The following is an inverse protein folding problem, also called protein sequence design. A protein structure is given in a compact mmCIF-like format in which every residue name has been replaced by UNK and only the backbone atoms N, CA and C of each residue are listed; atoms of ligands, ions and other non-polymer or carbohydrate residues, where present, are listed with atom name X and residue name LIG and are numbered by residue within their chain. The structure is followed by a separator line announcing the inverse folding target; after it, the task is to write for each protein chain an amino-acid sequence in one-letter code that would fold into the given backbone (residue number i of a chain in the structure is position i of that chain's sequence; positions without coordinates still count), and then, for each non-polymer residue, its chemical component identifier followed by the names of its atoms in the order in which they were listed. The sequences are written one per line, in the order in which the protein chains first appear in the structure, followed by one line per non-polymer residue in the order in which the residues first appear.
data_IF_681790393025
#
_entry.id   IF_681790393025
#
_cell.length_a   1.000
_cell.length_b   1.000
_cell.length_c   1.000
_cell.angle_alpha   90.00
_cell.angle_beta   90.00
_cell.angle_gamma   90.00
#
_symmetry.space_group_name_H-M   'P 1'
#
loop_
_entity.id
_entity.type
_entity.pdbx_description
1 polymer ?
#
# COMPACT_ATOMS: atom_id res chain seq x y z
N UNK A 1 15.29 19.55 -13.63
CA UNK A 1 14.72 19.48 -12.68
C UNK A 1 13.46 20.05 -12.81
N UNK A 2 12.26 18.66 -12.83
CA UNK A 2 10.71 18.60 -12.93
C UNK A 2 9.87 19.31 -11.79
N UNK A 3 9.09 19.95 -12.11
CA UNK A 3 7.92 20.48 -11.59
C UNK A 3 7.31 19.65 -10.64
N UNK A 4 6.33 20.30 -9.79
CA UNK A 4 5.48 19.75 -9.08
C UNK A 4 4.73 18.70 -9.81
N UNK A 5 3.98 19.03 -10.46
CA UNK A 5 2.97 18.55 -11.64
C UNK A 5 3.63 17.84 -12.49
N UNK A 6 4.84 17.54 -12.98
CA UNK A 6 5.58 16.81 -13.89
C UNK A 6 6.26 14.98 -12.75
N UNK A 7 6.33 15.52 -11.50
CA UNK A 7 6.69 14.66 -10.37
C UNK A 7 5.60 13.80 -10.14
N UNK A 8 4.56 14.53 -10.38
CA UNK A 8 2.75 13.94 -9.71
C UNK A 8 2.13 12.81 -11.18
N UNK A 9 2.86 13.38 -12.59
CA UNK A 9 2.71 12.45 -13.64
C UNK A 9 3.77 11.44 -14.02
N UNK A 10 5.05 11.38 -13.28
CA UNK A 10 6.30 10.93 -13.32
C UNK A 10 6.03 9.17 -11.91
N UNK A 11 5.70 9.84 -11.24
CA UNK A 11 5.18 9.04 -10.03
C UNK A 11 3.77 8.31 -10.55
N UNK A 12 2.81 8.47 -11.20
CA UNK A 12 1.72 8.08 -11.15
C UNK A 12 1.92 7.05 -12.71
N UNK A 13 3.20 7.43 -13.27
CA UNK A 13 3.97 6.34 -15.04
C UNK A 13 4.62 5.46 -13.87
N UNK A 14 5.35 5.66 -12.70
CA UNK A 14 5.94 4.79 -12.13
C UNK A 14 5.20 3.65 -11.53
N UNK A 15 4.27 4.30 -10.98
CA UNK A 15 3.13 3.09 -10.09
C UNK A 15 2.73 2.12 -11.25
N UNK A 16 2.35 2.64 -12.57
CA UNK A 16 1.59 1.63 -13.28
C UNK A 16 3.19 0.66 -13.95
N UNK A 17 4.34 1.24 -14.13
CA UNK A 17 5.51 0.18 -14.18
C UNK A 17 5.73 -0.35 -13.08
N UNK A 18 5.57 -0.21 -11.99
CA UNK A 18 5.79 -1.57 -10.72
C UNK A 18 4.33 -2.21 -10.94
N UNK A 19 3.42 -1.82 -11.16
CA UNK A 19 2.32 -2.53 -11.68
C UNK A 19 2.40 -3.86 -12.83
N UNK A 20 2.95 -3.55 -13.98
CA UNK A 20 3.82 -3.70 -14.91
C UNK A 20 2.41 -3.73 -15.67
N UNK A 21 1.60 -2.06 -15.63
CA UNK A 21 0.68 -1.74 -16.37
C UNK A 21 1.16 -0.73 -17.16
N UNK A 22 0.41 -1.12 -18.53
CA UNK A 22 0.39 -0.13 -19.74
C UNK A 22 -0.67 0.45 -18.88
N UNK A 23 -0.57 2.35 -19.31
CA UNK A 23 -1.93 3.40 -19.19
C UNK A 23 -1.88 4.08 -20.66
N UNK A 24 -3.26 4.84 -20.33
CA UNK A 24 -3.71 5.64 -21.56
C UNK A 24 -3.79 7.01 -21.08
N UNK A 25 -3.60 8.31 -22.12
CA UNK A 25 -3.80 9.45 -21.73
C UNK A 25 -5.23 9.96 -20.93
N UNK A 26 -6.35 9.71 -21.33
CA UNK A 26 -7.40 9.72 -20.20
C UNK A 26 -7.06 9.56 -19.03
N UNK A 27 -6.80 7.78 -18.36
CA UNK A 27 -6.13 7.34 -17.29
C UNK A 27 -5.14 8.29 -16.56
N UNK A 28 -4.67 8.37 -17.11
CA UNK A 28 -3.18 9.91 -16.65
C UNK A 28 -3.64 10.70 -16.48
N UNK A 29 -4.95 11.27 -17.60
CA UNK A 29 -5.40 12.60 -16.95
C UNK A 29 -6.17 13.03 -16.03
N UNK A 30 -7.03 11.92 -15.32
CA UNK A 30 -7.40 11.73 -14.85
C UNK A 30 -7.36 11.68 -13.48
N UNK A 31 -6.18 10.83 -13.06
CA UNK A 31 -5.29 10.71 -12.33
C UNK A 31 -4.25 11.79 -11.73
N UNK A 32 -3.99 12.80 -12.66
CA UNK A 32 -4.08 13.55 -12.11
C UNK A 32 -4.25 15.06 -12.36
N UNK A 33 -5.67 14.82 -12.24
CA UNK A 33 -6.97 15.83 -12.33
C UNK A 33 -6.32 17.21 -13.05
N UNK A 34 -5.80 16.49 -14.70
CA UNK A 34 -5.92 17.56 -15.76
C UNK A 34 -7.61 17.95 -16.20
N UNK A 35 -7.34 19.32 -16.22
CA UNK A 35 -9.08 19.48 -17.22
C UNK A 35 -9.09 18.55 -18.06
N UNK A 36 -8.29 18.36 -19.41
CA UNK A 36 -9.04 17.78 -20.05
C UNK A 36 -8.74 16.52 -20.26
N UNK A 37 -10.25 15.52 -20.29
CA UNK A 37 -10.33 14.33 -20.27
C UNK A 37 -9.81 13.24 -21.02
N UNK A 38 -9.29 13.88 -22.09
CA UNK A 38 -8.60 12.71 -22.96
C UNK A 38 -7.12 13.20 -22.90
N UNK A 39 -6.65 13.82 -22.28
CA UNK A 39 -4.79 14.57 -21.52
C UNK A 39 -4.55 15.00 -22.92
N UNK A 40 -5.41 16.06 -23.54
CA UNK A 40 -4.52 16.91 -24.60
C UNK A 40 -3.97 18.21 -23.97
N UNK A 41 -2.57 18.42 -24.40
CA UNK A 41 -1.80 19.43 -23.43
C UNK A 41 -0.99 18.98 -22.95
N UNK A 42 -1.17 17.89 -22.21
CA UNK A 42 0.22 16.96 -21.69
C UNK A 42 1.26 17.24 -22.49
N UNK A 43 1.51 16.92 -23.79
CA UNK A 43 2.66 16.91 -24.64
C UNK A 43 3.68 17.70 -23.61
N UNK A 44 3.84 19.04 -22.94
CA UNK A 44 4.69 19.30 -23.08
C UNK A 44 5.34 18.98 -21.68
N UNK A 45 4.44 18.54 -20.76
CA UNK A 45 5.01 17.63 -19.34
C UNK A 45 5.41 16.51 -19.33
N UNK A 46 4.88 15.74 -20.80
CA UNK A 46 5.50 14.80 -20.77
C UNK A 46 7.02 14.26 -21.65
N UNK A 47 6.93 15.86 -22.16
CA UNK A 47 8.41 15.83 -22.40
C UNK A 47 9.12 15.77 -21.19
N UNK A 48 9.07 17.12 -20.36
CA UNK A 48 9.88 17.47 -19.43
C UNK A 48 9.92 15.85 -18.45
N UNK A 49 9.12 15.20 -18.44
CA UNK A 49 9.56 13.88 -17.81
C UNK A 49 10.49 12.53 -18.16
N UNK A 50 10.15 12.88 -19.66
CA UNK A 50 10.77 11.91 -20.85
C UNK A 50 12.14 12.47 -20.58
N UNK A 51 12.58 13.40 -21.01
CA UNK A 51 13.96 14.33 -20.55
C UNK A 51 14.25 14.18 -18.97
N UNK A 52 13.81 14.26 -18.11
CA UNK A 52 14.35 13.77 -16.46
C UNK A 52 14.74 12.70 -16.44
N UNK A 53 13.79 11.48 -17.26
CA UNK A 53 14.05 9.90 -16.92
C UNK A 53 15.32 9.70 -17.90
N UNK A 54 16.04 10.11 -18.80
CA UNK A 54 16.86 10.53 -19.75
C UNK A 54 18.42 10.70 -18.95
N UNK A 55 18.38 11.64 -18.78
CA UNK A 55 19.29 12.70 -17.77
C UNK A 55 19.77 11.93 -16.32
N UNK A 56 18.68 11.40 -15.92
CA UNK A 56 18.95 10.31 -14.34
C UNK A 56 19.07 8.92 -15.25
N UNK A 57 19.70 8.35 -16.58
CA UNK A 57 19.92 7.37 -16.98
C UNK A 57 19.14 6.21 -16.66
N UNK A 58 17.65 6.80 -16.44
CA UNK A 58 16.35 5.44 -16.11
C UNK A 58 15.87 5.24 -17.33
N UNK A 59 15.03 4.17 -17.50
CA UNK A 59 14.32 3.56 -18.17
C UNK A 59 12.87 5.05 -18.81
N UNK A 60 12.81 5.05 -20.28
CA UNK A 60 11.86 5.53 -20.84
C UNK A 60 10.39 5.43 -20.18
N UNK A 61 9.79 6.16 -19.03
CA UNK A 61 8.91 5.46 -18.30
C UNK A 61 7.75 5.78 -19.02
N UNK A 62 7.95 7.22 -20.29
CA UNK A 62 6.44 7.50 -20.90
C UNK A 62 6.66 6.32 -22.10
N UNK A 63 7.38 5.27 -22.31
CA UNK A 63 6.78 4.48 -22.92
C UNK A 63 5.45 3.61 -23.06
N UNK A 64 5.24 3.14 -21.77
CA UNK A 64 3.67 2.29 -21.47
C UNK A 64 2.89 3.51 -21.48
N UNK A 65 2.70 4.62 -21.81
CA UNK A 65 1.72 5.13 -22.42
C UNK A 65 0.92 5.42 -23.56
N UNK A 66 0.30 4.52 -23.73
CA UNK A 66 -0.82 4.06 -25.12
C UNK A 66 -1.47 4.65 -25.63
N UNK A 67 -1.95 4.48 -26.56
CA UNK A 67 -3.26 4.29 -27.04
C UNK A 67 -4.23 3.72 -26.72
N UNK A 68 -5.67 3.53 -26.19
CA UNK A 68 -6.56 2.49 -25.74
C UNK A 68 -6.91 1.75 -26.67
N UNK A 69 -6.88 0.75 -25.97
CA UNK A 69 -6.31 -0.42 -26.91
C UNK A 69 -5.49 -1.00 -27.72
N UNK A 70 -4.36 -0.41 -27.54
CA UNK A 70 -3.28 -0.89 -28.27
C UNK A 70 -2.11 -0.98 -27.16
N UNK A 71 -1.14 -1.40 -27.18
CA UNK A 71 0.36 -1.73 -26.51
C UNK A 71 1.50 -1.00 -27.10
N UNK A 72 0.91 0.31 -27.77
CA UNK A 72 2.03 1.59 -28.23
C UNK A 72 1.84 3.01 -28.00
N UNK A 73 2.43 3.55 -27.67
CA UNK A 73 2.42 4.94 -27.43
C UNK A 73 2.34 5.53 -29.56
N UNK A 74 1.25 7.00 -29.39
CA UNK A 74 0.75 7.23 -30.68
C UNK A 74 2.03 7.78 -31.14
N UNK A 75 1.89 7.73 -32.54
CA UNK A 75 3.33 8.43 -33.53
C UNK A 75 4.11 9.30 -32.93
N UNK A 76 3.62 10.24 -32.56
CA UNK A 76 3.72 11.54 -32.21
C UNK A 76 4.92 11.22 -30.78
N UNK A 77 4.53 11.02 -29.89
CA UNK A 77 5.09 10.19 -28.44
C UNK A 77 6.25 9.66 -29.33
N UNK A 78 6.49 8.77 -29.76
CA UNK A 78 6.97 7.86 -30.23
C UNK A 78 8.49 8.67 -31.48
N UNK A 79 8.15 9.80 -31.83
CA UNK A 79 9.27 10.82 -32.00
C UNK A 79 9.83 11.79 -31.18
N UNK A 80 9.25 11.65 -29.96
CA UNK A 80 9.71 12.86 -29.12
C UNK A 80 10.99 11.60 -27.72
N UNK A 81 10.21 10.36 -28.14
CA UNK A 81 11.14 9.23 -27.25
C UNK A 81 12.15 9.25 -28.53
N UNK A 82 11.94 8.66 -29.67
CA UNK A 82 13.33 9.02 -30.64
C UNK A 82 14.48 9.97 -30.49
N UNK A 83 13.73 11.11 -30.30
CA UNK A 83 14.75 12.51 -30.26
C UNK A 83 15.04 12.31 -29.08
N UNK A 84 14.82 11.73 -27.75
CA UNK A 84 15.84 11.74 -26.20
C UNK A 84 16.36 10.26 -26.79
N UNK A 85 15.81 9.16 -26.10
CA UNK A 85 16.55 7.87 -26.30
C UNK A 85 16.64 7.25 -27.43
N UNK A 86 16.85 7.90 -28.98
CA UNK A 86 17.21 7.42 -30.17
C UNK A 86 16.55 5.94 -30.35
N UNK A 87 17.15 5.67 -31.35
CA UNK A 87 16.69 4.29 -32.17
C UNK A 87 15.67 3.61 -30.62
N UNK A 88 14.85 3.38 -30.59
CA UNK A 88 14.45 2.36 -29.89
C UNK A 88 13.16 1.27 -29.82
N UNK A 89 13.31 0.18 -29.65
CA UNK A 89 12.47 -0.77 -29.57
C UNK A 89 11.79 -0.62 -28.32
N UNK A 90 10.46 -0.14 -28.40
CA UNK A 90 9.41 0.14 -27.21
C UNK A 90 8.55 -0.86 -26.68
N UNK A 91 8.63 -2.38 -27.11
CA UNK A 91 8.32 -3.66 -26.31
C UNK A 91 9.43 -3.80 -25.16
N UNK A 92 10.85 -3.73 -26.02
CA UNK A 92 11.82 -4.42 -24.78
C UNK A 92 11.94 -2.87 -24.34
N UNK A 93 11.90 -1.33 -24.17
CA UNK A 93 11.87 -0.91 -23.54
C UNK A 93 10.70 -0.69 -22.26
N UNK A 94 9.39 -1.02 -22.65
CA UNK A 94 8.45 -1.10 -21.88
C UNK A 94 8.55 -2.66 -20.76
N UNK A 95 9.18 -3.17 -21.16
CA UNK A 95 9.71 -4.57 -20.43
C UNK A 95 10.83 -3.94 -19.23
N UNK A 96 11.25 -3.09 -19.86
CA UNK A 96 12.46 -2.55 -18.71
C UNK A 96 12.33 -1.44 -18.12
N UNK A 97 10.90 -0.46 -18.10
CA UNK A 97 10.35 -0.27 -17.27
C UNK A 97 9.75 -1.14 -16.39
N UNK A 98 8.97 -2.32 -16.33
CA UNK A 98 8.28 -2.76 -15.53
C UNK A 98 9.33 -3.68 -15.01
N UNK A 99 10.77 -4.12 -15.23
CA UNK A 99 11.68 -4.53 -14.58
C UNK A 99 12.57 -3.87 -13.63
N UNK A 100 12.29 -2.22 -13.94
CA UNK A 100 13.29 -1.26 -13.16
C UNK A 100 12.29 -1.20 -11.84
N UNK A 101 13.29 -1.10 -10.44
CA UNK A 101 12.48 -0.79 -9.56
C UNK A 101 12.79 1.13 -9.20
N UNK A 102 11.86 1.00 -9.54
CA UNK A 102 11.10 2.49 -9.09
C UNK A 102 11.14 3.36 -7.95
N UNK A 103 11.21 2.21 -6.81
CA UNK A 103 11.00 2.66 -5.64
C UNK A 103 12.57 3.05 -5.24
N UNK A 104 13.45 2.94 -5.72
CA UNK A 104 15.38 3.25 -5.84
C UNK A 104 15.23 4.80 -5.96
N UNK A 105 14.49 5.36 -7.08
CA UNK A 105 14.28 6.55 -7.35
C UNK A 105 13.57 7.51 -6.57
N UNK A 106 14.64 8.53 -5.68
CA UNK A 106 14.36 9.55 -4.47
C UNK A 106 13.28 10.32 -4.42
N UNK A 107 13.30 10.45 -6.22
CA UNK A 107 11.72 11.81 -6.41
C UNK A 107 10.63 10.94 -7.18
N UNK A 108 11.09 9.92 -7.38
CA UNK A 108 9.95 9.36 -8.02
C UNK A 108 8.99 8.25 -6.77
N UNK A 109 10.10 8.24 -5.71
CA UNK A 109 9.71 7.01 -4.79
C UNK A 109 8.50 7.26 -3.84
N UNK A 110 7.30 6.51 -3.51
CA UNK A 110 5.80 6.23 -3.12
C UNK A 110 7.13 6.05 -1.53
N UNK A 111 6.74 7.00 -0.79
CA UNK A 111 6.35 6.95 0.66
C UNK A 111 5.82 5.85 1.24
N UNK A 112 4.64 5.56 0.57
CA UNK A 112 4.52 4.51 0.69
C UNK A 112 3.00 3.54 -0.02
N UNK A 113 3.14 3.01 -0.44
CA UNK A 113 1.44 2.23 -1.15
C UNK A 113 0.62 3.16 0.15
N UNK A 114 -0.75 3.60 -0.18
CA UNK A 114 -1.64 3.47 0.87
C UNK A 114 -1.74 1.85 1.26
N UNK A 115 -1.48 1.51 2.65
CA UNK A 115 -1.75 0.03 3.44
C UNK A 115 -2.70 -0.30 2.17
N UNK A 116 -2.86 -1.21 1.76
CA UNK A 116 -4.71 -2.05 1.22
C UNK A 116 -5.45 -1.94 1.89
N UNK A 117 -6.18 -1.32 1.84
CA UNK A 117 -7.35 -1.16 2.67
C UNK A 117 -7.97 -2.35 3.00
N UNK A 118 -7.05 -3.41 3.99
CA UNK A 118 -7.36 -4.24 4.83
C UNK A 118 -8.40 -4.34 5.90
N UNK A 119 -9.39 -4.45 6.31
CA UNK A 119 -10.01 -4.11 6.96
C UNK A 119 -9.60 -5.76 8.26
N UNK A 120 -8.44 -5.39 9.16
CA UNK A 120 -8.13 -6.03 9.95
C UNK A 120 -8.82 -6.38 10.85
N UNK A 121 -9.96 -6.25 10.99
CA UNK A 121 -11.13 -6.38 12.65
C UNK A 121 -11.67 -7.52 12.02
N UNK A 122 -12.32 -7.73 10.66
CA UNK A 122 -12.70 -8.82 9.81
C UNK A 122 -11.87 -9.83 9.10
N UNK A 123 -10.71 -10.36 9.72
CA UNK A 123 -10.08 -10.96 8.98
C UNK A 123 -9.69 -12.52 9.94
N UNK A 124 -9.83 -13.49 8.37
CA UNK A 124 -9.51 -14.41 9.05
C UNK A 124 -8.48 -15.42 8.28
N UNK A 125 -8.37 -16.53 8.24
CA UNK A 125 -7.39 -17.62 7.90
C UNK A 125 -8.00 -18.47 7.46
N UNK A 126 -7.74 -19.23 6.35
CA UNK A 126 -7.71 -20.24 5.66
C UNK A 126 -6.54 -21.56 5.11
N UNK A 127 -6.80 -22.74 5.33
CA UNK A 127 -5.41 -23.28 4.50
C UNK A 127 -6.01 -23.88 3.16
N UNK A 128 -4.70 -23.02 2.58
CA UNK A 128 -5.11 -23.67 0.81
C UNK A 128 -3.70 -24.51 -0.09
N UNK A 129 -4.35 -25.20 -1.05
CA UNK A 129 -3.00 -25.64 -1.87
C UNK A 129 -2.21 -24.56 -2.56
N UNK A 130 -2.63 -23.48 -2.88
CA UNK A 130 -2.21 -22.24 -3.74
C UNK A 130 -2.74 -20.87 -3.48
N UNK A 131 -2.48 -19.97 -3.95
CA UNK A 131 -2.52 -18.81 -4.58
C UNK A 131 -2.78 -18.44 -5.96
N UNK A 132 -3.65 -17.94 -6.38
CA UNK A 132 -3.48 -18.02 -7.77
C UNK A 132 -4.75 -17.35 -8.33
N UNK A 133 -5.65 -15.70 -7.77
CA UNK A 133 -6.79 -15.44 -7.86
C UNK A 133 -6.68 -14.89 -9.44
N UNK A 134 -5.63 -14.72 -9.86
CA UNK A 134 -5.97 -14.50 -11.28
C UNK A 134 -6.83 -16.03 -12.37
N UNK A 135 -7.05 -16.87 -11.85
CA UNK A 135 -7.45 -17.96 -12.62
C UNK A 135 -8.82 -18.61 -11.24
N UNK A 136 -8.69 -18.20 -10.20
CA UNK A 136 -9.56 -18.55 -8.77
C UNK A 136 -10.12 -17.12 -8.15
N UNK A 137 -11.06 -16.90 -9.13
CA UNK A 137 -12.48 -15.35 -8.62
C UNK A 137 -13.23 -15.98 -7.30
N UNK A 138 -12.91 -16.91 -6.78
CA UNK A 138 -14.05 -17.40 -5.69
C UNK A 138 -12.97 -18.14 -4.67
N UNK A 139 -13.43 -18.06 -3.28
CA UNK A 139 -12.84 -18.96 -1.66
C UNK A 139 -13.97 -19.86 -2.19
N UNK A 140 -13.51 -21.44 -2.87
CA UNK A 140 -14.16 -22.16 -2.84
C UNK A 140 -14.23 -23.28 -1.40
N UNK A 141 -15.31 -24.08 -1.02
CA UNK A 141 -15.54 -24.53 0.06
C UNK A 141 -15.96 -26.32 -0.33
N UNK A 142 -16.13 -27.57 0.05
CA UNK A 142 -16.20 -28.65 0.34
C UNK A 142 -17.18 -28.83 0.47
N UNK A 143 -18.07 -28.10 1.34
CA UNK A 143 -19.40 -27.96 1.91
C UNK A 143 -20.47 -27.15 1.63
N UNK A 144 -21.10 -27.49 1.16
CA UNK A 144 -22.62 -25.87 1.07
C UNK A 144 -22.41 -25.40 2.40
N UNK A 145 -22.98 -26.44 3.60
CA UNK A 145 -23.05 -25.84 5.27
C UNK A 145 -22.04 -24.74 5.50
N UNK A 146 -21.00 -25.32 5.36
CA UNK A 146 -19.58 -24.25 5.92
C UNK A 146 -19.85 -22.74 4.77
N UNK A 147 -19.89 -22.85 3.67
CA UNK A 147 -20.53 -21.79 2.95
C UNK A 147 -21.21 -20.68 3.46
N UNK A 148 -22.72 -21.43 3.85
CA UNK A 148 -23.50 -20.81 4.16
C UNK A 148 -23.38 -20.09 5.69
N UNK A 149 -22.62 -21.39 6.76
CA UNK A 149 -22.17 -20.09 7.38
C UNK A 149 -21.83 -19.34 7.97
N UNK A 150 -20.44 -19.18 6.45
CA UNK A 150 -19.44 -18.12 6.69
C UNK A 150 -20.45 -16.93 5.60
N UNK A 151 -21.37 -16.66 5.58
CA UNK A 151 -22.26 -16.07 4.91
C UNK A 151 -23.38 -15.52 5.77
N UNK A 152 -23.82 -15.95 6.95
CA UNK A 152 -24.17 -15.71 7.86
C UNK A 152 -23.51 -14.50 9.11
N UNK A 153 -22.25 -14.88 9.09
CA UNK A 153 -21.21 -14.10 10.12
C UNK A 153 -20.83 -13.04 9.11
N UNK A 154 -21.04 -13.20 8.01
CA UNK A 154 -20.25 -11.84 6.87
C UNK A 154 -21.45 -10.51 7.11
N UNK A 155 -22.85 -10.75 7.34
CA UNK A 155 -23.88 -9.89 7.55
C UNK A 155 -23.86 -8.61 6.77
N UNK A 156 -23.65 -8.97 5.31
CA UNK A 156 -23.93 -8.18 4.50
C UNK A 156 -22.36 -7.19 4.16
N UNK A 157 -21.50 -7.90 4.58
CA UNK A 157 -19.88 -7.48 4.49
C UNK A 157 -18.84 -7.94 4.31
N UNK A 158 -18.28 -7.45 3.34
CA UNK A 158 -16.94 -8.53 2.72
C UNK A 158 -16.30 -8.38 3.91
N UNK A 159 -15.45 -9.38 4.00
CA UNK A 159 -14.21 -10.44 5.29
C UNK A 159 -13.33 -10.58 4.42
N UNK A 160 -12.08 -10.66 4.78
CA UNK A 160 -10.61 -10.40 4.31
C UNK A 160 -9.98 -12.27 4.69
N UNK A 161 -9.74 -13.11 3.96
CA UNK A 161 -9.24 -14.19 4.04
C UNK A 161 -7.84 -14.14 3.95
N UNK A 162 -6.98 -14.62 4.70
CA UNK A 162 -5.62 -14.97 4.91
C UNK A 162 -5.21 -16.62 3.98
N UNK A 163 -4.81 -16.69 3.04
CA UNK A 163 -4.28 -18.15 2.56
C UNK A 163 -2.98 -18.14 3.05
N UNK A 164 -2.98 -19.67 3.65
CA UNK A 164 -2.05 -20.05 3.89
C UNK A 164 -1.62 -21.53 3.71
N UNK A 165 -0.53 -22.23 3.43
CA UNK A 165 -0.27 -23.50 2.75
C UNK A 165 0.14 -24.59 4.19
N UNK A 166 0.17 -25.68 3.84
CA UNK A 166 0.68 -26.46 5.04
C UNK A 166 1.88 -27.05 5.10
N UNK A 167 2.42 -27.29 6.38
CA UNK A 167 3.92 -27.71 6.43
C UNK A 167 4.38 -28.83 5.68
N UNK A 168 3.25 -29.71 5.24
CA UNK A 168 3.48 -30.91 5.01
C UNK A 168 2.88 -30.97 3.25
N UNK A 169 4.11 -30.25 2.27
CA UNK A 169 3.46 -30.77 0.69
C UNK A 169 3.13 -32.39 0.29
N UNK A 170 1.98 -32.67 1.04
CA UNK A 170 1.17 -33.76 0.20
C UNK A 170 0.63 -33.54 -0.58
N UNK A 171 0.68 -34.25 -1.70
CA UNK A 171 0.30 -34.33 -2.72
C UNK A 171 -1.35 -34.78 -2.59
N UNK A 172 -2.10 -34.18 -2.96
CA UNK A 172 -3.51 -34.69 -3.17
C UNK A 172 -3.62 -36.12 -3.81
N UNK A 173 -3.82 -37.31 -3.13
CA UNK A 173 -4.35 -38.35 -3.50
C UNK A 173 -4.69 -38.45 -4.86
N UNK A 174 -3.97 -39.42 -5.83
CA UNK A 174 -4.82 -39.29 -7.29
C UNK A 174 -4.50 -38.37 -8.30
N UNK A 175 -3.50 -37.56 -7.62
CA UNK A 175 -2.88 -36.48 -8.85
C UNK A 175 -1.83 -36.21 -9.14
N UNK A 176 -1.42 -37.48 -8.94
CA UNK A 176 0.43 -37.66 -9.70
C UNK A 176 1.32 -36.50 -9.36
N UNK A 177 1.03 -35.53 -8.39
CA UNK A 177 1.74 -34.34 -8.06
C UNK A 177 0.98 -32.88 -8.29
N UNK A 178 -0.02 -32.68 -9.47
CA UNK A 178 -0.35 -32.18 -10.48
C UNK A 178 -0.84 -30.64 -9.49
N UNK A 179 -1.90 -31.17 -8.40
CA UNK A 179 -2.26 -30.19 -7.37
C UNK A 179 -1.20 -30.65 -5.68
N UNK A 180 0.00 -30.28 -6.05
CA UNK A 180 0.83 -30.46 -4.96
C UNK A 180 1.08 -28.53 -4.49
N UNK A 181 1.07 -28.21 -3.31
CA UNK A 181 1.55 -27.04 -2.69
C UNK A 181 3.00 -27.17 -3.22
N UNK A 182 3.02 -25.94 -4.48
CA UNK A 182 4.46 -25.68 -5.04
C UNK A 182 5.72 -25.80 -3.85
N UNK A 183 6.90 -25.93 -3.77
CA UNK A 183 7.89 -26.16 -2.97
C UNK A 183 8.16 -25.30 -2.53
N UNK A 184 8.06 -23.83 -2.76
CA UNK A 184 8.74 -22.91 -2.33
C UNK A 184 7.48 -21.85 -1.61
N UNK A 185 6.25 -22.53 -1.74
CA UNK A 185 4.70 -22.27 -0.83
C UNK A 185 4.80 -22.92 0.11
N UNK A 186 5.42 -23.92 0.60
CA UNK A 186 5.37 -25.20 1.60
C UNK A 186 5.21 -24.56 2.75
N UNK A 187 4.41 -24.43 3.73
CA UNK A 187 4.45 -23.79 5.09
C UNK A 187 4.63 -21.91 4.81
N UNK A 188 4.45 -21.39 3.88
CA UNK A 188 4.01 -20.07 3.95
C UNK A 188 2.66 -19.45 3.96
N UNK A 189 2.52 -18.28 4.23
CA UNK A 189 1.35 -17.18 3.73
C UNK A 189 1.57 -16.51 2.74
N UNK A 190 0.30 -17.21 2.21
CA UNK A 190 0.58 -16.54 0.64
C UNK A 190 0.19 -14.93 0.02
N UNK A 191 -1.13 -15.17 0.60
CA UNK A 191 -1.68 -14.09 0.50
C UNK A 191 -2.82 -13.79 1.13
N UNK A 192 -3.50 -12.20 1.08
CA UNK A 192 -5.11 -12.12 1.33
C UNK A 192 -6.03 -11.19 0.32
N UNK A 193 -7.09 -12.83 0.07
CA UNK A 193 -8.37 -11.66 -0.48
C UNK A 193 -9.78 -11.17 0.61
N UNK A 194 -10.18 -10.67 -0.23
CA UNK A 194 -11.47 -9.44 0.23
C UNK A 194 -12.83 -10.11 -0.85
N UNK A 195 -13.58 -11.01 0.25
CA UNK A 195 -14.34 -12.22 0.26
C UNK A 195 -15.77 -11.01 -0.21
N UNK A 196 -16.62 -11.26 -1.03
CA UNK A 196 -17.98 -10.69 -0.91
C UNK A 196 -18.86 -11.61 -0.22
N UNK A 197 -20.31 -11.44 0.42
CA UNK A 197 -21.77 -11.75 1.02
C UNK A 197 -22.14 -12.16 -0.45
N UNK A 198 -21.42 -12.93 -1.52
CA UNK A 198 -22.03 -13.48 -2.89
C UNK A 198 -22.05 -14.89 -3.21
N UNK A 199 -22.59 -15.75 -3.44
CA UNK A 199 -22.18 -16.40 -3.49
C UNK A 199 -21.54 -17.18 -5.22
N UNK A 200 -20.79 -18.15 -5.11
CA UNK A 200 -19.87 -17.95 -6.59
C UNK A 200 -20.04 -19.47 -7.02
N UNK A 201 -19.73 -19.36 -8.30
CA UNK A 201 -19.75 -20.46 -9.56
C UNK A 201 -18.68 -21.02 -9.86
N UNK A 202 -18.24 -21.98 -10.18
CA UNK A 202 -17.21 -22.37 -11.02
C UNK A 202 -17.33 -21.61 -12.30
N UNK A 203 -18.16 -22.09 -12.71
CA UNK A 203 -19.08 -21.73 -14.03
C UNK A 203 -18.82 -20.27 -14.33
N UNK A 204 -18.80 -19.29 -13.43
CA UNK A 204 -18.62 -17.79 -13.22
C UNK A 204 -17.47 -17.51 -12.57
N UNK A 205 -16.37 -17.52 -11.77
CA UNK A 205 -15.91 -17.17 -11.13
C UNK A 205 -14.30 -17.81 -11.32
N UNK A 206 -13.85 -19.07 -12.29
CA UNK A 206 -12.87 -19.56 -12.35
C UNK A 206 -12.35 -20.02 -13.82
N UNK A 207 -11.77 -19.68 -13.82
CA UNK A 207 -11.18 -19.28 -15.45
C UNK A 207 -11.40 -21.13 -15.68
N UNK A 208 -11.77 -20.73 -17.81
CA UNK A 208 -12.43 -22.23 -17.88
C UNK A 208 -11.13 -23.25 -17.92
N UNK A 209 -9.98 -23.11 -17.90
CA UNK A 209 -8.77 -23.70 -18.52
C UNK A 209 -8.72 -24.42 -16.58
N UNK A 210 -8.55 -23.56 -15.77
CA UNK A 210 -8.75 -24.26 -14.31
C UNK A 210 -9.30 -25.42 -14.13
N UNK A 211 -10.98 -24.95 -14.35
CA UNK A 211 -12.14 -25.82 -14.74
C UNK A 211 -11.66 -27.13 -15.25
N UNK A 212 -11.40 -26.88 -16.19
CA UNK A 212 -11.04 -28.27 -17.19
C UNK A 212 -9.63 -28.89 -16.80
N UNK A 213 -9.06 -28.21 -16.27
CA UNK A 213 -7.23 -29.30 -14.97
C UNK A 213 -8.09 -30.03 -13.81
N UNK A 214 -9.40 -29.16 -13.18
CA UNK A 214 -9.84 -29.85 -12.53
C UNK A 214 -10.72 -30.42 -12.54
N UNK A 215 -11.11 -30.66 -13.59
CA UNK A 215 -12.82 -32.21 -13.95
C UNK A 215 -11.73 -33.33 -14.51
N UNK A 216 -10.25 -32.93 -15.54
CA UNK A 216 -9.27 -33.80 -16.14
C UNK A 216 -8.86 -34.74 -14.76
N UNK A 217 -8.63 -34.15 -13.53
CA UNK A 217 -8.23 -35.07 -12.31
C UNK A 217 -9.08 -35.57 -11.89
N UNK A 218 -9.85 -34.77 -11.43
CA UNK A 218 -10.56 -35.75 -10.47
C UNK A 218 -12.42 -36.00 -11.13
N UNK A 219 -12.18 -35.94 -12.09
CA UNK A 219 -13.90 -36.25 -12.54
C UNK A 219 -14.99 -35.52 -12.43
N UNK A 220 -14.97 -34.75 -11.71
CA UNK A 220 -16.06 -34.01 -10.66
C UNK A 220 -15.21 -32.43 -10.26
N UNK A 221 -15.94 -31.42 -10.23
CA UNK A 221 -15.99 -30.52 -9.45
C UNK A 221 -15.25 -30.94 -8.07
N UNK A 222 -14.64 -29.98 -7.51
CA UNK A 222 -13.93 -29.95 -5.97
C UNK A 222 -14.28 -28.28 -5.99
N UNK A 223 -14.77 -27.98 -4.25
CA UNK A 223 -14.89 -26.89 -3.64
C UNK A 223 -15.91 -26.23 -4.65
N UNK A 224 -16.55 -26.72 -4.75
CA UNK A 224 -18.37 -26.05 -5.92
C UNK A 224 -18.84 -25.08 -4.95
N UNK A 225 -19.02 -25.30 -3.59
CA UNK A 225 -19.22 -23.88 -2.95
C UNK A 225 -18.73 -22.85 -2.59
N UNK A 226 -18.67 -21.79 -3.63
CA UNK A 226 -17.83 -20.51 -3.30
C UNK A 226 -18.63 -19.14 -2.64
N UNK A 227 -17.38 -18.60 -2.43
CA UNK A 227 -17.74 -16.99 -2.70
C UNK A 227 -16.97 -16.30 -3.07
N UNK A 228 -17.69 -15.09 -3.97
CA UNK A 228 -16.94 -14.64 -4.55
C UNK A 228 -15.82 -13.62 -4.11
N UNK A 229 -14.91 -13.37 -4.35
CA UNK A 229 -13.42 -12.70 -4.34
C UNK A 229 -13.61 -11.43 -5.25
N UNK A 230 -13.45 -10.54 -4.56
CA UNK A 230 -13.85 -8.90 -5.16
C UNK A 230 -12.20 -8.60 -5.44
N UNK A 231 -11.26 -8.68 -4.30
CA UNK A 231 -10.14 -7.90 -4.31
C UNK A 231 -9.18 -8.80 -4.05
N UNK A 232 -7.10 -9.38 -4.46
CA UNK A 232 -6.40 -10.10 -3.55
C UNK A 232 -4.92 -9.52 -3.50
N UNK A 233 -4.10 -10.02 -2.31
CA UNK A 233 -2.90 -9.41 -2.34
C UNK A 233 -2.09 -10.16 -2.21
N UNK A 234 -0.78 -10.33 -2.98
CA UNK A 234 0.04 -11.26 -2.58
C UNK A 234 1.17 -10.47 -1.68
N UNK A 235 1.61 -11.07 -0.70
CA UNK A 235 3.39 -11.26 0.17
C UNK A 235 4.25 -11.04 -1.01
N UNK A 236 4.67 -9.61 -1.17
CA UNK A 236 5.91 -9.72 -1.76
C UNK A 236 7.26 -10.30 -1.32
N UNK A 237 7.07 -10.90 -0.19
CA UNK A 237 7.97 -11.96 0.64
C UNK A 237 6.88 -13.36 1.43
N UNK A 238 6.72 -13.87 1.28
CA UNK A 238 5.66 -14.89 1.66
C UNK A 238 6.03 -15.21 3.11
N UNK A 239 6.08 -14.82 4.22
CA UNK A 239 6.30 -15.31 5.84
C UNK A 239 6.30 -16.71 6.14
N UNK A 240 6.76 -17.39 7.05
CA UNK A 240 6.49 -18.51 7.51
C UNK A 240 5.26 -18.65 7.92
N UNK A 241 4.10 -19.55 8.19
CA UNK A 241 2.75 -19.64 8.50
C UNK A 241 3.38 -19.96 10.24
N UNK A 242 3.86 -20.56 10.29
CA UNK A 242 4.66 -20.62 12.03
C UNK A 242 4.71 -19.31 12.61
N UNK A 243 5.43 -18.36 11.73
CA UNK A 243 5.59 -16.92 12.68
C UNK A 243 5.21 -16.25 12.66
N UNK A 244 3.45 -16.02 11.37
CA UNK A 244 2.78 -15.11 10.88
C UNK A 244 1.51 -15.53 11.67
N UNK A 245 1.55 -16.79 11.87
CA UNK A 245 -0.11 -17.19 12.11
C UNK A 245 -0.13 -18.42 12.96
N UNK A 246 0.73 -18.21 14.31
CA UNK A 246 0.67 -19.52 15.10
C UNK A 246 -0.54 -20.01 15.69
N UNK A 247 -1.30 -19.15 15.71
CA UNK A 247 -3.09 -19.88 16.45
C UNK A 247 -3.86 -20.45 15.43
N UNK A 248 -3.54 -19.78 14.02
CA UNK A 248 -4.44 -20.37 13.10
C UNK A 248 -3.93 -21.64 12.61
N UNK A 249 -2.66 -21.73 12.51
CA UNK A 249 -1.81 -22.97 12.26
C UNK A 249 -2.41 -24.33 12.83
N UNK A 250 -2.27 -23.79 14.24
CA UNK A 250 -2.56 -24.77 15.68
C UNK A 250 -3.76 -25.23 15.28
N UNK A 251 -4.81 -24.37 14.77
CA UNK A 251 -6.39 -25.01 14.46
C UNK A 251 -6.28 -25.51 13.02
N UNK A 252 -5.53 -25.84 12.67
CA UNK A 252 -5.29 -26.73 11.24
C UNK A 252 -6.57 -27.13 10.64
N UNK A 253 -7.31 -27.68 11.43
CA UNK A 253 -8.62 -28.47 10.68
C UNK A 253 -9.82 -27.91 10.69
N UNK A 254 -10.08 -26.77 11.51
CA UNK A 254 -10.97 -25.41 11.09
C UNK A 254 -11.05 -25.32 10.15
N UNK A 255 -9.47 -24.70 10.20
CA UNK A 255 -8.81 -24.15 9.01
C UNK A 255 -8.66 -24.54 7.38
N UNK A 256 -8.26 -25.96 7.70
CA UNK A 256 -8.67 -26.39 6.72
C UNK A 256 -10.01 -26.92 5.67
N UNK A 257 -11.65 -26.77 6.63
CA UNK A 257 -12.77 -26.48 6.29
C UNK A 257 -13.75 -26.15 5.98
N UNK A 258 -12.72 -24.84 6.65
CA UNK A 258 -13.81 -23.13 6.94
C UNK A 258 -12.70 -22.34 6.99
N UNK A 259 -13.21 -20.93 7.84
CA UNK A 259 -12.25 -20.30 8.17
C UNK A 259 -11.97 -19.69 9.69
N UNK A 260 -10.87 -19.43 10.42
CA UNK A 260 -11.00 -19.52 11.36
C UNK A 260 -10.10 -17.80 11.69
N UNK A 261 -10.86 -17.02 12.55
CA UNK A 261 -10.36 -15.83 12.78
C UNK A 261 -9.04 -15.58 13.39
N UNK A 262 -8.75 -14.24 13.14
CA UNK A 262 -7.00 -13.91 13.13
C UNK A 262 -7.33 -13.44 14.56
N UNK A 263 -6.40 -13.93 15.54
CA UNK A 263 -6.29 -13.52 16.95
C UNK A 263 -5.30 -11.71 16.48
N UNK A 264 -5.36 -10.92 17.71
CA UNK A 264 -4.96 -9.80 17.93
C UNK A 264 -3.33 -9.64 17.79
N UNK A 265 -2.80 -10.67 18.28
CA UNK A 265 -1.40 -10.79 17.87
C UNK A 265 -0.81 -11.30 16.22
N UNK A 266 -1.69 -12.47 15.59
CA UNK A 266 -1.90 -12.52 14.35
C UNK A 266 -1.62 -11.53 13.87
N UNK A 267 -3.04 -10.41 13.31
CA UNK A 267 -3.28 -9.33 12.88
C UNK A 267 -2.15 -8.56 12.88
N UNK A 268 -1.50 -7.99 13.87
CA UNK A 268 -0.55 -7.41 14.17
C UNK A 268 1.05 -8.02 13.42
N UNK A 269 1.11 -9.52 13.32
CA UNK A 269 2.14 -9.68 12.21
C UNK A 269 1.70 -10.09 10.79
N UNK A 270 0.98 -10.00 10.62
CA UNK A 270 0.75 -10.66 9.10
C UNK A 270 0.37 -8.61 8.72
N UNK A 271 -0.01 -7.75 9.49
CA UNK A 271 0.32 -6.18 9.04
C UNK A 271 1.83 -6.11 9.20
N UNK A 272 2.65 -6.50 9.08
CA UNK A 272 4.33 -5.91 8.85
C UNK A 272 4.91 -6.45 7.44
N UNK A 273 4.16 -7.17 7.08
CA UNK A 273 4.65 -7.38 5.65
C UNK A 273 3.89 -6.67 4.42
N UNK A 274 5.32 -6.56 3.38
CA UNK A 274 4.62 -5.90 2.38
C UNK A 274 3.40 -6.91 1.36
N UNK A 275 2.49 -6.12 1.09
CA UNK A 275 1.33 -6.38 0.36
C UNK A 275 1.47 -6.08 -1.19
N UNK A 276 1.05 -6.59 -2.22
CA UNK A 276 1.20 -6.55 -3.54
C UNK A 276 -0.49 -6.79 -3.85
N UNK A 277 -1.60 -5.83 -4.19
CA UNK A 277 -2.72 -6.14 -5.12
C UNK A 277 -1.98 -6.60 -6.53
N UNK A 278 -3.39 -7.45 -6.32
CA UNK A 278 -3.50 -9.02 -7.75
C UNK A 278 -4.58 -8.78 -8.44
N UNK A 279 -4.43 -9.19 -9.52
CA UNK A 279 -5.55 -9.12 -10.54
C UNK A 279 -6.38 -10.24 -9.95
N UNK A 280 -8.13 -10.47 -9.71
CA UNK A 280 -8.56 -11.33 -9.53
C UNK A 280 -9.60 -12.17 -11.24
N UNK A 281 -9.67 -13.20 -11.01
CA UNK A 281 -11.06 -13.58 -12.40
C UNK A 281 -12.24 -12.90 -11.96
N UNK A 282 -12.87 -12.64 -13.56
CA UNK A 282 -13.91 -11.75 -13.51
C UNK A 282 -13.86 -10.35 -12.88
N UNK A 283 -13.31 -9.98 -12.48
CA UNK A 283 -13.34 -8.62 -11.84
C UNK A 283 -12.08 -7.87 -12.36
N UNK A 284 -12.34 -6.53 -12.59
CA UNK A 284 -11.54 -5.47 -13.08
C UNK A 284 -10.17 -5.14 -11.69
N UNK A 285 -9.25 -5.16 -11.86
CA UNK A 285 -7.90 -4.52 -10.76
C UNK A 285 -8.27 -3.21 -10.69
N UNK A 286 -8.86 -2.69 -9.53
CA UNK A 286 -9.25 -1.37 -9.24
C UNK A 286 -7.58 -0.67 -8.65
N UNK A 287 -7.39 0.42 -9.59
CA UNK A 287 -6.64 1.55 -9.60
C UNK A 287 -6.10 1.61 -8.58
N UNK A 288 -5.15 1.53 -7.49
CA UNK A 288 -5.10 2.04 -6.52
C UNK A 288 -5.22 2.89 -6.44
N UNK A 289 -6.25 3.90 -5.93
CA UNK A 289 -6.49 5.22 -6.19
C UNK A 289 -5.39 6.25 -4.61
N UNK A 290 -4.55 6.33 -5.38
CA UNK A 290 -3.11 6.90 -5.16
C UNK A 290 -3.90 8.03 -4.52
N UNK A 291 -4.45 8.29 -3.19
CA UNK A 291 -4.94 9.56 -2.81
C UNK A 291 -3.98 10.92 -2.88
N UNK A 292 -3.45 11.45 -3.79
CA UNK A 292 -2.35 12.68 -3.83
C UNK A 292 -2.47 13.12 -2.29
N UNK A 293 -1.52 12.91 -1.73
CA UNK A 293 -1.04 13.68 -0.84
C UNK A 293 -1.51 14.64 -0.31
N UNK A 294 -2.32 14.68 0.96
CA UNK A 294 -3.25 16.03 1.13
C UNK A 294 -1.51 16.73 0.88
N UNK A 295 -1.82 18.22 -0.03
CA UNK A 295 -0.71 19.08 0.44
C UNK A 295 -0.05 19.11 1.76
N UNK A 296 1.27 19.30 1.94
CA UNK A 296 1.56 19.81 3.42
C UNK A 296 1.26 21.16 3.74
N UNK A 297 0.38 21.44 4.25
CA UNK A 297 -0.57 22.46 4.40
C UNK A 297 -0.57 23.10 6.11
N UNK A 298 -0.43 21.38 7.19
CA UNK A 298 -1.03 22.16 8.33
C UNK A 298 0.49 22.28 9.06
N UNK A 299 0.74 22.60 9.60
CA UNK A 299 1.53 22.27 10.44
C UNK A 299 1.51 22.22 11.79
N UNK A 300 2.37 21.51 12.66
CA UNK A 300 1.79 20.95 13.75
C UNK A 300 2.63 21.01 15.19
N UNK A 301 2.20 20.69 16.22
CA UNK A 301 3.12 20.67 17.37
C UNK A 301 2.57 19.30 18.46
N UNK A 302 3.32 18.45 18.40
CA UNK A 302 3.16 17.44 19.10
C UNK A 302 4.17 17.27 20.54
N UNK A 303 3.33 16.63 21.05
CA UNK A 303 4.10 16.91 22.79
C UNK A 303 4.05 15.73 23.57
N UNK A 304 5.48 14.70 23.91
CA UNK A 304 5.50 13.92 24.80
C UNK A 304 5.16 14.41 26.57
N UNK A 305 4.55 14.17 27.14
CA UNK A 305 4.03 14.43 28.25
C UNK A 305 4.71 13.73 29.50
N UNK A 306 5.10 12.66 28.96
CA UNK A 306 5.57 11.33 30.47
C UNK A 306 6.83 11.57 30.83
N UNK A 307 7.12 12.35 32.02
CA UNK A 307 8.01 13.38 32.70
C UNK A 307 8.98 12.22 33.40
N UNK A 308 8.30 10.75 33.49
CA UNK A 308 8.95 9.54 34.14
C UNK A 308 9.98 9.22 33.46
N UNK A 309 9.57 8.75 31.64
CA UNK A 309 10.26 8.42 31.00
C UNK A 309 11.24 9.36 30.42
N UNK A 310 11.07 10.35 30.83
CA UNK A 310 11.65 11.95 30.02
C UNK A 310 13.15 12.30 31.04
N UNK A 311 12.64 11.62 32.19
CA UNK A 311 13.95 11.88 33.19
C UNK A 311 14.66 10.56 33.10
N UNK A 312 14.47 9.47 32.42
CA UNK A 312 15.42 8.54 32.01
C UNK A 312 16.33 9.00 30.59
N UNK A 313 16.07 10.10 30.21
CA UNK A 313 17.07 10.79 29.34
C UNK A 313 17.99 11.84 29.44
N UNK A 314 18.55 12.42 28.77
CA UNK A 314 19.35 13.28 29.07
C UNK A 314 18.48 15.07 29.09
N UNK A 315 17.35 14.73 29.26
CA UNK A 315 16.16 15.91 29.43
C UNK A 315 16.27 16.62 30.49
N UNK A 316 16.16 18.18 30.49
CA UNK A 316 16.31 19.19 31.38
C UNK A 316 15.09 18.73 32.53
N UNK A 317 15.22 18.97 33.98
CA UNK A 317 14.08 18.64 34.60
C UNK A 317 13.13 19.21 34.19
N UNK A 318 11.65 18.53 34.50
CA UNK A 318 10.37 19.51 34.01
C UNK A 318 10.28 19.52 32.08
N UNK A 319 11.51 19.51 31.09
CA UNK A 319 11.59 19.76 30.03
C UNK A 319 10.05 18.40 29.61
N UNK A 320 9.53 18.51 28.91
CA UNK A 320 8.66 17.98 27.96
C UNK A 320 9.76 17.61 25.91
N UNK A 321 9.18 16.59 26.26
CA UNK A 321 10.08 16.36 24.28
C UNK A 321 8.98 17.10 23.46
N UNK A 322 8.98 17.92 22.33
CA UNK A 322 8.00 18.23 21.60
C UNK A 322 9.12 18.30 19.93
N UNK A 323 8.19 18.12 19.35
CA UNK A 323 8.20 17.69 17.93
C UNK A 323 7.55 18.65 17.24
N UNK A 324 7.96 19.20 16.43
CA UNK A 324 7.29 20.64 15.57
C UNK A 324 7.17 19.88 13.91
N UNK A 325 6.44 20.30 13.34
CA UNK A 325 6.29 19.46 11.72
C UNK A 325 5.19 20.33 11.00
N UNK A 326 5.23 20.11 9.68
CA UNK A 326 4.19 19.62 9.29
C UNK A 326 3.02 18.85 8.18
N UNK A 327 2.39 18.39 8.82
CA UNK A 327 1.72 17.30 7.73
C UNK A 327 0.23 17.37 6.49
N UNK A 328 0.10 16.89 5.69
CA UNK A 328 -1.42 17.08 4.72
C UNK A 328 -2.34 16.33 5.93
N UNK A 329 -2.22 15.49 6.74
CA UNK A 329 -3.02 14.52 7.55
C UNK A 329 -1.81 14.51 9.54
N UNK A 330 -2.83 14.92 9.94
CA UNK A 330 -2.01 15.38 11.55
C UNK A 330 -2.57 14.10 11.95
N UNK A 331 -4.11 13.41 12.00
CA UNK A 331 -4.30 12.67 12.98
C UNK A 331 -3.47 11.50 11.82
N UNK A 332 -3.00 11.00 11.19
CA UNK A 332 -2.14 9.54 10.84
C UNK A 332 -0.61 9.89 10.95
N UNK A 333 -0.36 11.45 11.01
CA UNK A 333 1.02 11.82 11.87
C UNK A 333 0.87 11.42 13.13
N UNK A 334 0.38 11.70 13.77
CA UNK A 334 -0.14 11.37 14.81
C UNK A 334 0.14 9.76 15.48
N UNK A 335 -0.60 9.29 15.00
CA UNK A 335 -0.61 7.68 14.65
C UNK A 335 0.79 7.30 14.48
N UNK A 336 1.34 7.70 13.45
CA UNK A 336 2.61 7.17 12.90
C UNK A 336 4.15 7.54 14.10
N UNK A 337 3.65 8.66 14.93
CA UNK A 337 4.86 9.02 16.16
C UNK A 337 4.64 8.14 17.16
N UNK A 338 3.26 8.16 17.23
CA UNK A 338 3.13 7.12 18.55
C UNK A 338 3.77 5.16 18.05
N UNK A 339 3.39 5.23 16.74
CA UNK A 339 3.60 3.95 15.88
C UNK A 339 4.88 3.45 15.93
N UNK A 340 5.89 4.09 15.80
CA UNK A 340 7.29 4.52 15.73
C UNK A 340 7.75 3.71 16.64
N UNK A 341 8.83 2.31 16.20
CA UNK A 341 10.00 2.00 16.71
C UNK A 341 10.29 2.44 18.18
N UNK A 342 11.30 3.99 18.06
CA UNK A 342 11.33 4.08 19.44
C UNK A 342 10.26 4.51 20.38
N UNK A 343 8.85 4.87 19.84
CA UNK A 343 8.07 5.37 20.29
C UNK A 343 7.52 3.99 21.38
N UNK A 344 7.06 2.55 20.50
CA UNK A 344 7.39 1.70 21.41
C UNK A 344 8.27 1.27 22.68
N UNK A 345 9.38 1.28 21.95
CA UNK A 345 10.86 0.20 22.39
C UNK A 345 10.41 1.89 24.04
N UNK A 346 10.35 2.58 23.87
CA UNK A 346 10.51 3.41 25.01
C UNK A 346 9.44 3.78 25.47
N UNK A 347 8.20 3.38 25.08
CA UNK A 347 7.04 3.85 25.25
C UNK A 347 6.58 5.19 25.85
N UNK A 348 7.34 5.90 25.17
CA UNK A 348 6.63 7.60 24.32
C UNK A 348 4.84 7.40 23.87
N UNK A 349 4.72 8.52 24.45
CA UNK A 349 3.04 9.25 24.25
C UNK A 349 2.86 10.50 23.59
N UNK A 350 2.72 10.51 22.17
CA UNK A 350 2.60 12.21 21.80
C UNK A 350 1.02 12.46 21.63
N UNK A 351 1.01 13.51 22.08
CA UNK A 351 -0.45 14.39 21.60
C UNK A 351 -0.03 15.37 20.86
N UNK A 352 -1.17 16.08 19.84
CA UNK A 352 -0.96 17.03 19.08
C UNK A 352 -1.25 18.09 20.11
N UNK A 353 -0.63 19.03 20.13
CA UNK A 353 -0.67 20.28 21.02
C UNK A 353 -1.38 21.38 20.27
N UNK A 354 -0.40 21.61 19.32
CA UNK A 354 -0.93 22.53 18.44
C UNK A 354 -1.47 22.55 16.93
N UNK A 355 -2.40 22.88 16.46
CA UNK A 355 -2.18 22.72 14.48
C UNK A 355 -2.97 23.92 14.18
N UNK A 356 -1.95 24.55 12.86
CA UNK A 356 -2.43 25.30 11.85
C UNK A 356 -2.61 25.08 10.74
N UNK A 357 -3.74 25.09 9.73
CA UNK A 357 -3.77 25.14 8.28
C UNK A 357 -2.92 26.32 7.70
N UNK A 358 -2.76 26.11 6.65
CA UNK A 358 -1.92 27.35 5.86
C UNK A 358 -2.68 27.22 3.99
N UNK A 359 -2.71 28.44 3.61
CA UNK A 359 -3.31 28.55 2.38
C UNK A 359 -2.13 27.68 1.12
N UNK A 360 -1.15 27.45 1.37
CA UNK A 360 -0.25 26.97 0.44
C UNK A 360 0.99 25.43 1.54
N UNK A 361 1.46 24.59 0.61
CA UNK A 361 2.71 23.83 1.10
C UNK A 361 3.47 24.94 1.66
N UNK A 362 3.79 25.71 0.48
CA UNK A 362 5.08 26.33 0.73
C UNK A 362 5.04 27.28 2.05
N UNK A 363 3.94 27.99 2.50
CA UNK A 363 3.87 28.88 3.50
C UNK A 363 3.78 27.93 4.82
N UNK A 364 3.03 26.97 4.72
CA UNK A 364 3.52 25.56 5.74
C UNK A 364 4.78 25.89 5.92
N UNK A 365 5.68 25.20 5.11
CA UNK A 365 7.21 24.77 5.26
C UNK A 365 7.54 25.83 6.06
N UNK A 366 7.56 27.40 5.29
CA UNK A 366 8.45 28.52 5.49
C UNK A 366 8.02 28.51 7.00
N UNK A 367 6.67 28.43 7.70
CA UNK A 367 6.32 28.44 9.48
C UNK A 367 6.92 27.34 9.59
N UNK A 368 6.88 26.46 9.59
CA UNK A 368 7.74 25.31 10.07
C UNK A 368 8.98 25.50 10.35
N UNK A 369 9.59 26.00 9.12
CA UNK A 369 11.59 26.20 9.20
C UNK A 369 11.41 27.43 10.10
N UNK A 370 10.60 28.80 10.24
CA UNK A 370 11.16 29.44 11.09
C UNK A 370 10.62 29.20 12.73
N UNK A 371 9.44 28.05 13.15
CA UNK A 371 9.09 27.50 14.28
C UNK A 371 10.38 26.37 14.60
N UNK A 372 11.38 26.37 13.56
CA UNK A 372 12.37 25.23 14.07
C UNK A 372 13.72 25.93 14.43
N UNK A 373 13.84 26.90 13.48
CA UNK A 373 14.88 28.28 14.02
C UNK A 373 14.85 28.92 15.23
N UNK A 374 13.76 29.00 15.61
CA UNK A 374 13.31 29.86 17.15
C UNK A 374 13.72 28.37 17.92
N UNK A 375 13.00 27.41 17.93
CA UNK A 375 13.64 26.17 18.48
C UNK A 375 14.51 25.77 18.77
N UNK A 376 15.61 25.71 17.92
CA UNK A 376 16.87 25.79 17.84
C UNK A 376 17.24 26.90 18.95
N UNK A 377 17.12 28.44 19.27
CA UNK A 377 17.58 29.41 20.15
C UNK A 377 17.51 29.31 20.92
N UNK A 378 15.53 29.14 21.46
CA UNK A 378 15.25 28.70 22.59
C UNK A 378 14.32 27.58 23.27
N UNK A 379 14.84 26.67 22.62
CA UNK A 379 14.42 25.33 23.60
C UNK A 379 15.89 25.05 24.58
N UNK A 380 15.39 24.57 25.74
CA UNK A 380 16.27 24.33 26.47
C UNK A 380 17.16 22.88 25.98
N UNK A 381 17.06 22.00 25.23
CA UNK A 381 17.72 21.41 24.71
C UNK A 381 17.40 21.22 23.39
N UNK A 382 18.16 20.85 22.47
CA UNK A 382 17.86 19.93 20.96
C UNK A 382 18.26 18.48 21.10
N UNK A 383 16.82 17.64 20.84
CA UNK A 383 17.20 16.32 21.42
C UNK A 383 17.89 15.57 20.21
N UNK A 384 17.06 15.86 19.01
CA UNK A 384 17.54 15.18 17.47
C UNK A 384 16.71 15.73 16.68
N UNK A 385 17.24 16.26 15.08
CA UNK A 385 16.14 16.37 13.99
C UNK A 385 15.38 17.22 14.52
N UNK A 386 14.26 17.36 14.17
CA UNK A 386 12.85 17.79 14.23
C UNK A 386 12.47 18.15 15.60
N UNK A 387 13.05 17.08 16.59
CA UNK A 387 12.77 16.88 18.42
C UNK A 387 13.61 18.12 19.15
N UNK A 388 12.75 18.80 20.43
CA UNK A 388 13.34 19.49 21.74
C UNK A 388 13.09 19.25 23.04
N UNK A 389 13.50 19.48 23.60
CA UNK A 389 13.56 19.77 24.88
C UNK A 389 13.22 20.78 25.26
N UNK A 390 11.68 21.14 25.90
CA UNK A 390 11.28 22.50 26.02
C UNK A 390 10.28 22.49 27.50
N UNK A 391 10.91 23.48 28.25
CA UNK A 391 9.89 23.68 29.21
C UNK A 391 8.64 23.75 29.50
N UNK A 392 7.59 24.35 29.83
CA UNK A 392 6.38 24.78 29.73
C UNK A 392 6.15 25.96 29.43
N UNK A 393 6.70 26.63 29.57
CA UNK A 393 6.75 28.25 29.29
C UNK A 393 7.14 28.12 27.30
N UNK A 394 8.36 27.46 27.03
CA UNK A 394 9.34 27.38 26.33
C UNK A 394 8.01 26.42 24.82
N UNK A 395 6.95 25.27 25.57
CA UNK A 395 6.27 24.69 24.82
C UNK A 395 5.17 25.84 24.29
N UNK A 396 4.69 26.40 25.33
CA UNK A 396 3.26 27.13 25.14
C UNK A 396 4.06 28.72 24.17
N UNK A 397 5.23 29.24 24.11
CA UNK A 397 5.75 29.94 22.96
C UNK A 397 6.15 29.05 21.68
N UNK A 398 6.47 27.87 21.99
CA UNK A 398 6.08 27.56 20.05
C UNK A 398 4.86 27.07 20.04
N UNK A 399 4.16 27.11 20.46
CA UNK A 399 2.54 26.90 19.99
C UNK A 399 2.45 28.13 19.28
N UNK A 400 2.82 29.30 20.05
CA UNK A 400 2.69 30.80 18.83
C UNK A 400 3.17 30.53 17.74
N UNK A 401 4.57 29.97 17.95
CA UNK A 401 5.15 29.76 16.43
C UNK A 401 4.23 28.91 15.43
N UNK A 402 3.83 28.32 15.38
CA UNK A 402 2.98 27.04 14.63
C UNK A 402 1.39 27.63 14.67
N UNK A 403 0.89 28.45 15.32
CA UNK A 403 -0.33 28.81 15.59
C UNK A 403 -0.53 30.50 15.76
N UNK A 404 -0.40 31.28 15.25
CA UNK A 404 -0.07 32.60 15.46
C UNK A 404 -1.24 33.50 16.17
N UNK A 405 -1.51 33.93 17.09
CA UNK A 405 -2.64 34.35 17.52
C UNK A 405 -3.95 34.67 16.84
N UNK A 406 -3.68 35.01 15.15
CA UNK A 406 -4.08 36.54 13.91
C UNK A 406 -5.32 35.02 13.21
N UNK A 407 -5.18 33.49 14.00
CA UNK A 407 -6.05 32.70 12.96
C UNK A 407 -6.78 31.97 14.09
N UNK A 408 -6.96 32.46 15.58
CA UNK A 408 -7.82 31.83 16.51
C UNK A 408 -9.35 32.28 15.93
N UNK A 409 -9.85 31.76 14.94
CA UNK A 409 -11.71 31.75 15.09
C UNK A 409 -12.28 30.76 15.44
#
# INVERSE_FOLDING_TARGET
MITAFQNDIARFLAIQALGRQRTTYPELARAVSWPHPQGRGLGKHLWEVLNYTHDQGLPCLTSILCIAGTRRPPEGALEFIRQVYGPTDIEAEQQRVFEFDWASVAALAFEQPIAPEIDFDRIYATRTWGFDPMEWGMTGFTHEATRDQILERMDDRPIYIVYFCSQHAEAIEGTDGRFTIAPENVARVLGIVEVQPEKAAHDTHTAPEAVRDMLELWGRPRWQFGLTNSRAWEFVNPPWTREALPHARSTSWEATRGIVELTEEEKRLVRQYALREVAVYGHELRQVAYALREPMHTTYLAVCEDTDLLAKTRAPAGARLVKIGVSGDTDRRLRDLNDHHFAKIFGLRFRMLATQRWPSQDEALAREAAALEWALVNASAHASGEYFFMTERETMDAVTKVKPAKYVR
#
